data_IF_153771289078
#
_entry.id   IF_153771289078
#
_cell.length_a   1.000
_cell.length_b   1.000
_cell.length_c   1.000
_cell.angle_alpha   90.00
_cell.angle_beta   90.00
_cell.angle_gamma   90.00
#
_symmetry.space_group_name_H-M   'P 1'
#
loop_
_entity.id
_entity.type
_entity.pdbx_description
1 polymer ?
#
# COMPACT_ATOMS: atom_id res chain seq x y z
N UNK A 1 12.49 10.40 -0.72
CA UNK A 1 12.07 9.17 -0.75
C UNK A 1 10.26 8.94 -1.11
N UNK A 2 10.23 7.55 -1.71
CA UNK A 2 9.55 7.15 -2.46
C UNK A 2 7.47 6.29 -1.55
N UNK A 3 7.24 6.34 -2.60
CA UNK A 3 5.36 6.06 -2.08
C UNK A 3 5.24 4.97 -3.14
N UNK A 4 4.38 4.41 -2.65
CA UNK A 4 3.93 3.09 -3.61
C UNK A 4 2.71 3.78 -4.45
N UNK A 5 2.90 3.79 -5.77
CA UNK A 5 1.83 4.21 -6.42
C UNK A 5 0.42 3.20 -6.92
N UNK A 6 0.25 2.22 -6.06
CA UNK A 6 -0.51 1.13 -5.93
C UNK A 6 -0.49 0.51 -4.74
N UNK A 7 -1.41 -0.53 -4.78
CA UNK A 7 -1.57 -1.81 -3.28
C UNK A 7 -0.50 -2.74 -4.15
N UNK A 8 0.55 -2.99 -2.97
CA UNK A 8 0.79 -4.37 -3.31
C UNK A 8 0.32 -5.51 -2.53
N UNK A 9 -0.14 -6.62 -3.85
CA UNK A 9 -0.97 -8.19 -3.41
C UNK A 9 -0.40 -8.23 -2.63
N UNK A 10 -1.38 -9.27 -1.24
CA UNK A 10 -0.84 -10.15 -0.42
C UNK A 10 -0.53 -11.21 -0.90
N UNK A 11 -1.22 -12.33 -2.21
CA UNK A 11 -0.55 -12.80 -2.81
C UNK A 11 -1.10 -12.98 -4.65
N UNK A 12 -0.68 -14.20 -5.35
CA UNK A 12 -1.13 -14.21 -6.76
C UNK A 12 -2.51 -14.09 -6.78
N UNK A 13 -3.27 -15.21 -5.96
CA UNK A 13 -4.91 -15.19 -5.40
C UNK A 13 -5.33 -13.69 -5.54
N UNK A 14 -5.13 -12.98 -4.72
CA UNK A 14 -5.71 -11.77 -4.85
C UNK A 14 -5.16 -10.57 -6.22
N UNK A 15 -4.14 -10.77 -6.76
CA UNK A 15 -3.85 -10.24 -8.24
C UNK A 15 -4.74 -11.14 -9.31
N UNK A 16 -5.39 -12.13 -9.17
CA UNK A 16 -6.19 -12.75 -10.08
C UNK A 16 -7.35 -12.61 -9.80
N UNK A 17 -7.65 -12.00 -8.55
CA UNK A 17 -9.14 -11.62 -8.46
C UNK A 17 -9.57 -10.19 -8.47
N UNK A 18 -8.33 -9.16 -8.77
CA UNK A 18 -8.41 -7.93 -8.84
C UNK A 18 -9.66 -7.54 -9.52
N UNK A 19 -10.48 -6.56 -9.89
CA UNK A 19 -10.86 -6.06 -10.68
C UNK A 19 -10.52 -4.40 -11.05
N UNK A 20 -9.89 -4.38 -12.38
CA UNK A 20 -9.02 -3.47 -12.36
C UNK A 20 -9.91 -2.20 -12.66
N UNK A 21 -10.85 -2.41 -12.90
CA UNK A 21 -12.12 -0.86 -12.74
C UNK A 21 -12.39 -0.25 -11.64
N UNK A 22 -11.85 -0.87 -10.36
CA UNK A 22 -12.89 -0.64 -9.17
C UNK A 22 -10.98 -0.32 -8.09
N UNK A 23 -10.98 1.37 -7.66
CA UNK A 23 -9.72 1.24 -6.96
C UNK A 23 -9.60 0.38 -5.82
N UNK A 24 -8.24 0.45 -5.48
CA UNK A 24 -8.38 -0.37 -3.58
C UNK A 24 -8.75 -1.36 -3.30
N UNK A 25 -9.43 -2.68 -4.26
CA UNK A 25 -9.75 -3.93 -4.28
C UNK A 25 -9.09 -4.94 -3.80
N UNK A 26 -8.00 -4.64 -3.31
CA UNK A 26 -7.14 -5.48 -3.54
C UNK A 26 -6.12 -5.93 -1.68
N UNK A 27 -6.64 -6.85 -1.44
CA UNK A 27 -5.70 -7.30 0.23
C UNK A 27 -4.35 -7.34 -0.06
N UNK A 28 -3.98 -6.26 0.75
CA UNK A 28 -2.54 -5.76 0.67
C UNK A 28 -1.97 -6.86 1.67
N UNK A 29 -0.25 -6.84 0.90
CA UNK A 29 0.18 -7.81 1.76
C UNK A 29 0.98 -7.11 3.31
N UNK A 30 0.81 -8.16 4.07
CA UNK A 30 0.94 -7.51 5.37
C UNK A 30 3.00 -7.96 5.74
N UNK A 31 3.70 -7.41 6.05
CA UNK A 31 5.21 -8.00 6.71
C UNK A 31 5.11 -9.21 7.90
N UNK A 32 6.39 -9.48 8.16
CA UNK A 32 6.64 -10.00 9.25
C UNK A 32 6.70 -8.79 10.64
N UNK A 33 6.66 -7.73 10.50
CA UNK A 33 6.81 -6.44 11.42
C UNK A 33 5.62 -5.67 11.27
N UNK A 34 4.97 -6.30 10.53
CA UNK A 34 3.50 -5.24 10.90
C UNK A 34 3.11 -3.95 9.63
N UNK A 35 4.17 -4.13 9.08
CA UNK A 35 3.54 -2.93 7.62
C UNK A 35 2.68 -3.38 6.44
N UNK A 36 2.11 -2.75 6.34
CA UNK A 36 0.84 -3.46 5.21
C UNK A 36 1.56 -2.40 4.41
N UNK A 37 1.31 -2.71 3.04
CA UNK A 37 2.14 -2.22 1.45
C UNK A 37 1.27 -1.81 1.39
N UNK A 38 0.04 -0.68 1.41
CA UNK A 38 -1.13 -0.10 0.96
C UNK A 38 -0.56 0.98 0.00
N UNK A 39 -1.58 1.79 -0.64
CA UNK A 39 -1.56 2.69 -2.06
C UNK A 39 -0.83 3.90 -0.66
N UNK A 40 -0.40 4.70 -1.63
CA UNK A 40 0.92 5.92 -0.25
C UNK A 40 1.99 5.31 0.47
N UNK A 41 1.40 3.98 0.63
CA UNK A 41 2.78 3.12 1.63
C UNK A 41 4.61 3.58 1.38
N UNK A 42 5.61 3.82 2.36
CA UNK A 42 6.51 4.30 1.76
C UNK A 42 7.42 4.06 3.02
N UNK A 43 8.93 3.76 2.69
CA UNK A 43 10.10 4.25 3.98
C UNK A 43 11.26 4.71 3.81
N UNK A 44 11.66 5.04 4.89
CA UNK A 44 13.04 5.98 4.34
C UNK A 44 14.02 5.38 6.04
N UNK A 45 15.17 5.99 5.57
CA UNK A 45 16.22 5.94 7.18
C UNK A 45 15.35 5.83 8.10
N UNK A 46 14.43 7.05 8.68
CA UNK A 46 13.71 7.17 10.00
C UNK A 46 12.72 6.38 9.69
N UNK A 47 12.09 5.30 9.19
CA UNK A 47 10.84 4.50 9.27
C UNK A 47 10.11 5.01 8.19
N UNK A 48 8.90 4.37 8.70
CA UNK A 48 7.79 5.00 8.18
C UNK A 48 7.45 6.25 7.50
N UNK A 49 7.01 6.75 6.26
CA UNK A 49 7.19 7.94 6.01
C UNK A 49 5.68 8.29 6.27
N UNK A 50 5.45 9.94 7.15
CA UNK A 50 4.40 10.51 7.45
C UNK A 50 4.89 11.91 7.29
N UNK A 51 3.70 12.24 6.17
CA UNK A 51 4.24 13.73 5.54
C UNK A 51 2.63 14.07 5.04
N UNK A 52 3.25 15.08 4.28
CA UNK A 52 1.72 16.07 3.36
C UNK A 52 0.99 15.10 2.33
N UNK A 53 2.06 14.58 1.99
CA UNK A 53 1.24 13.88 0.82
C UNK A 53 0.80 12.05 1.67
N UNK A 54 0.78 11.49 2.69
CA UNK A 54 0.53 10.40 3.39
C UNK A 54 -0.94 10.82 4.05
N UNK A 55 -1.09 12.07 4.32
CA UNK A 55 -2.02 12.53 4.90
C UNK A 55 -3.18 12.76 3.81
N UNK A 56 -2.80 13.25 2.76
CA UNK A 56 -3.93 13.31 1.45
C UNK A 56 -4.40 11.89 0.82
N UNK A 57 -3.58 11.33 0.70
CA UNK A 57 -3.59 10.23 -0.80
C UNK A 57 -4.12 8.70 0.28
N UNK A 58 -3.31 8.99 1.79
CA UNK A 58 -3.96 7.56 2.64
C UNK A 58 -5.05 7.47 2.99
N UNK A 59 -6.08 6.17 2.60
CA UNK A 59 -7.12 6.05 2.57
C UNK A 59 -7.28 6.44 4.96
N UNK A 60 -8.83 6.59 5.21
CA UNK A 60 -8.54 6.90 6.51
C UNK A 60 -9.80 5.59 6.72
#
# INVERSE_FOLDING_TARGET
SGLLPMQMPANMKTVEKQNEDVPFDMECYTDSEGHTYDFAFGMNWKGVIRDKRTNVYVRK
#
